data_IF_865619142468
#
_entry.id   IF_865619142468
#
_cell.length_a   1.000
_cell.length_b   1.000
_cell.length_c   1.000
_cell.angle_alpha   90.00
_cell.angle_beta   90.00
_cell.angle_gamma   90.00
#
_symmetry.space_group_name_H-M   'P 1'
#
loop_
_entity.id
_entity.type
_entity.pdbx_description
1 polymer ?
#
# COMPACT_ATOMS: atom_id res chain seq x y z
N UNK A 1 19.95 -9.36 -28.84
CA UNK A 1 19.39 -8.74 -27.63
C UNK A 1 19.96 -7.50 -28.05
N UNK A 2 18.85 -5.88 -28.00
CA UNK A 2 19.02 -5.26 -27.56
C UNK A 2 19.40 -4.26 -26.18
N UNK A 3 20.44 -3.64 -26.27
CA UNK A 3 21.12 -2.94 -25.04
C UNK A 3 20.15 -1.95 -24.90
N UNK A 4 20.42 -1.94 -23.71
CA UNK A 4 19.79 -0.47 -23.14
C UNK A 4 20.06 0.65 -23.28
N UNK A 5 19.99 1.70 -23.86
CA UNK A 5 20.41 2.99 -23.97
C UNK A 5 21.05 3.62 -22.53
N UNK A 6 21.73 4.38 -22.37
CA UNK A 6 22.36 5.45 -21.61
C UNK A 6 21.18 6.03 -20.52
N UNK A 7 20.50 6.38 -21.89
CA UNK A 7 19.22 7.45 -21.59
C UNK A 7 18.33 6.51 -20.66
N UNK A 8 18.05 5.26 -21.26
CA UNK A 8 16.84 4.55 -20.93
C UNK A 8 16.89 4.38 -19.12
N UNK A 9 18.51 3.67 -19.09
CA UNK A 9 18.74 3.34 -17.77
C UNK A 9 18.89 4.78 -16.91
N UNK A 10 19.25 5.95 -17.29
CA UNK A 10 18.69 7.18 -16.60
C UNK A 10 17.65 7.32 -16.33
N UNK A 11 16.73 7.53 -17.23
CA UNK A 11 15.33 7.79 -17.27
C UNK A 11 14.72 6.30 -15.50
N UNK A 12 14.90 5.24 -16.05
CA UNK A 12 14.48 4.61 -14.65
C UNK A 12 14.82 4.84 -13.57
N UNK A 13 16.55 5.23 -13.44
CA UNK A 13 16.88 5.43 -12.20
C UNK A 13 16.29 6.52 -11.66
N UNK A 14 15.76 7.50 -12.41
CA UNK A 14 14.84 8.99 -11.70
C UNK A 14 13.72 8.36 -11.11
N UNK A 15 13.20 7.13 -11.84
CA UNK A 15 11.95 6.85 -10.96
C UNK A 15 12.09 6.59 -9.43
N UNK A 16 13.06 6.60 -9.09
CA UNK A 16 13.11 6.71 -7.26
C UNK A 16 12.91 8.21 -7.22
N UNK A 17 13.12 9.23 -7.78
CA UNK A 17 12.31 10.48 -7.23
C UNK A 17 11.38 10.35 -7.26
N UNK A 18 10.41 10.94 -6.18
CA UNK A 18 9.22 11.63 -6.38
C UNK A 18 8.45 12.00 -7.66
N UNK A 19 9.45 13.65 -7.34
CA UNK A 19 8.93 14.37 -8.10
C UNK A 19 8.47 14.18 -9.89
N UNK A 20 9.76 12.99 -10.16
CA UNK A 20 9.77 12.69 -11.69
C UNK A 20 8.11 11.38 -11.82
N UNK A 21 8.09 10.51 -10.87
CA UNK A 21 7.18 9.52 -11.02
C UNK A 21 5.92 10.35 -10.79
N UNK A 22 5.22 11.55 -10.05
CA UNK A 22 4.51 12.62 -9.97
C UNK A 22 3.66 12.99 -11.39
N UNK A 23 5.36 13.96 -12.35
CA UNK A 23 5.21 14.66 -13.71
C UNK A 23 4.86 13.94 -14.30
N UNK A 24 5.86 12.13 -15.00
CA UNK A 24 5.45 11.36 -15.70
C UNK A 24 3.98 10.05 -15.84
N UNK A 25 3.57 9.98 -14.27
CA UNK A 25 2.35 9.85 -13.80
C UNK A 25 2.54 8.21 -13.88
N UNK A 26 3.93 7.75 -13.74
CA UNK A 26 3.96 6.42 -13.61
C UNK A 26 5.10 5.40 -12.10
N UNK A 27 4.80 4.56 -12.44
CA UNK A 27 5.38 4.15 -11.03
C UNK A 27 6.34 2.67 -11.50
N UNK A 28 7.71 2.27 -11.29
CA UNK A 28 8.98 0.79 -11.45
C UNK A 28 8.37 0.08 -10.50
N UNK A 29 8.44 -1.41 -11.25
CA UNK A 29 8.05 -2.66 -10.59
C UNK A 29 9.10 -3.61 -11.06
N UNK A 30 9.59 -4.26 -10.18
CA UNK A 30 10.38 -5.08 -10.48
C UNK A 30 10.72 -6.83 -10.12
N UNK A 31 10.92 -7.17 -10.69
CA UNK A 31 11.25 -8.87 -10.13
C UNK A 31 9.70 -9.48 -10.99
N UNK A 32 10.21 -11.03 -11.52
CA UNK A 32 9.11 -11.75 -12.69
C UNK A 32 7.90 -11.82 -11.53
N UNK A 33 7.45 -12.23 -10.29
CA UNK A 33 6.55 -12.22 -9.61
C UNK A 33 5.40 -10.82 -9.94
N UNK A 34 6.12 -9.56 -9.25
CA UNK A 34 5.48 -8.43 -9.50
C UNK A 34 5.06 -8.24 -10.69
N UNK A 35 5.57 -7.86 -11.25
CA UNK A 35 5.31 -7.63 -12.61
C UNK A 35 4.79 -8.10 -13.32
N UNK A 36 4.20 -9.30 -13.07
CA UNK A 36 3.44 -10.54 -13.72
C UNK A 36 2.25 -10.48 -12.91
N UNK A 37 1.93 -10.16 -12.03
CA UNK A 37 0.71 -9.69 -11.19
C UNK A 37 -0.10 -8.04 -11.37
N UNK A 38 0.90 -7.33 -12.28
CA UNK A 38 0.69 -6.02 -12.47
C UNK A 38 0.28 -5.96 -13.80
N UNK A 39 0.70 -6.74 -14.62
CA UNK A 39 0.35 -7.03 -16.17
C UNK A 39 -1.19 -7.43 -16.21
N UNK A 40 -2.14 -6.33 -17.07
CA UNK A 40 -3.27 -6.27 -17.20
C UNK A 40 -3.91 -5.68 -16.29
N UNK A 41 -3.50 -5.66 -15.01
CA UNK A 41 -4.55 -4.41 -13.93
C UNK A 41 -4.03 -2.76 -14.82
N UNK A 42 -2.59 -2.34 -14.65
CA UNK A 42 -2.16 -1.26 -15.36
C UNK A 42 -1.52 -0.91 -16.32
N UNK A 43 -1.89 0.02 -17.61
CA UNK A 43 -1.21 -0.22 -18.64
C UNK A 43 0.52 -0.25 -18.37
N UNK A 44 0.84 -1.18 -19.18
CA UNK A 44 2.48 -0.92 -19.40
C UNK A 44 3.61 -0.19 -20.26
N UNK A 45 3.76 1.07 -20.12
CA UNK A 45 4.44 1.87 -20.83
C UNK A 45 5.94 1.48 -21.71
N UNK A 46 5.93 0.89 -20.39
CA UNK A 46 7.63 0.12 -20.77
C UNK A 46 7.99 -0.78 -20.23
N UNK A 47 8.44 -1.98 -20.59
CA UNK A 47 9.35 -3.33 -19.91
C UNK A 47 10.64 -4.02 -21.04
N UNK A 48 11.22 -4.24 -19.99
CA UNK A 48 12.77 -5.05 -20.20
C UNK A 48 12.58 -6.13 -19.44
N UNK A 49 13.07 -7.41 -20.05
CA UNK A 49 12.73 -8.61 -19.98
C UNK A 49 14.11 -9.43 -20.43
N UNK A 50 14.40 -10.05 -19.65
CA UNK A 50 15.21 -11.48 -20.37
C UNK A 50 14.54 -12.39 -21.33
N UNK A 51 15.35 -12.99 -22.19
CA UNK A 51 14.39 -14.19 -23.44
C UNK A 51 13.78 -15.15 -22.01
N UNK A 52 14.54 -15.55 -21.56
CA UNK A 52 14.26 -16.83 -20.82
C UNK A 52 12.22 -16.28 -19.92
N UNK A 53 12.48 -15.20 -19.73
CA UNK A 53 11.15 -14.32 -18.73
C UNK A 53 10.24 -14.18 -19.58
N UNK A 54 10.26 -13.84 -21.17
CA UNK A 54 9.58 -13.46 -21.93
C UNK A 54 9.07 -14.74 -22.94
N UNK A 55 9.57 -15.91 -22.69
CA UNK A 55 9.21 -16.96 -23.10
C UNK A 55 7.88 -17.69 -22.77
N UNK A 56 7.91 -17.07 -21.02
CA UNK A 56 7.33 -17.91 -20.47
C UNK A 56 5.79 -16.42 -20.45
N UNK A 57 5.43 -15.39 -20.93
CA UNK A 57 4.76 -14.69 -21.32
C UNK A 57 4.99 -14.00 -22.26
N UNK A 58 4.16 -14.66 -23.70
CA UNK A 58 3.98 -14.48 -24.95
C UNK A 58 3.36 -13.19 -25.24
N UNK A 59 2.33 -13.31 -24.11
CA UNK A 59 0.80 -12.22 -24.28
C UNK A 59 1.26 -10.87 -23.91
N UNK A 60 2.45 -10.70 -23.71
CA UNK A 60 2.42 -9.04 -23.06
C UNK A 60 1.88 -7.72 -23.85
N UNK A 61 1.45 -7.12 -23.36
CA UNK A 61 0.73 -6.21 -23.54
C UNK A 61 1.45 -4.73 -22.80
N UNK A 62 2.46 -4.30 -23.95
CA UNK A 62 3.39 -3.08 -23.41
C UNK A 62 3.73 -1.81 -24.34
N UNK A 63 3.40 -0.53 -24.25
CA UNK A 63 4.31 0.09 -25.27
C UNK A 63 4.95 0.15 -25.71
N UNK A 64 6.23 -0.69 -25.00
CA UNK A 64 7.63 -0.79 -25.78
C UNK A 64 8.11 -1.63 -24.99
N UNK A 65 8.60 -3.04 -25.77
CA UNK A 65 9.34 -4.60 -24.81
C UNK A 65 10.34 -4.07 -25.56
N UNK A 66 11.42 -4.35 -24.76
CA UNK A 66 12.83 -4.36 -25.20
C UNK A 66 13.27 -6.04 -24.39
N UNK A 67 13.38 -6.89 -25.14
CA UNK A 67 14.91 -7.90 -24.65
C UNK A 67 15.98 -7.55 -24.30
N UNK A 68 16.31 -7.45 -23.45
CA UNK A 68 17.73 -7.46 -22.73
C UNK A 68 18.71 -8.59 -22.18
N UNK A 69 19.95 -7.95 -21.65
CA UNK A 69 20.36 -9.40 -20.99
C UNK A 69 20.58 -9.46 -19.79
N UNK A 70 20.53 -9.84 -18.97
CA UNK A 70 20.90 -9.78 -17.17
C UNK A 70 21.30 -8.89 -16.38
N UNK A 71 22.33 -8.04 -17.55
CA UNK A 71 23.63 -7.41 -16.91
C UNK A 71 23.23 -6.01 -17.33
N UNK A 72 22.23 -5.78 -18.58
CA UNK A 72 21.42 -4.69 -18.83
C UNK A 72 20.39 -4.71 -18.18
N UNK A 73 19.23 -5.29 -17.19
CA UNK A 73 18.91 -5.44 -16.40
C UNK A 73 19.91 -5.11 -15.01
N UNK A 74 20.94 -5.71 -14.54
CA UNK A 74 20.91 -5.45 -13.47
C UNK A 74 22.11 -3.62 -13.37
N UNK A 75 22.30 -3.33 -14.48
CA UNK A 75 22.44 -1.71 -14.83
C UNK A 75 21.28 -0.80 -14.54
N UNK A 76 20.00 -1.13 -14.96
CA UNK A 76 18.88 -0.33 -15.25
C UNK A 76 18.50 -0.71 -14.01
N UNK A 77 18.65 -1.91 -13.14
CA UNK A 77 17.58 -1.89 -11.88
C UNK A 77 18.24 -1.24 -10.52
N UNK A 78 16.97 -0.94 -9.88
CA UNK A 78 17.14 -0.35 -8.25
C UNK A 78 17.41 -1.43 -7.21
N UNK A 79 17.35 -2.72 -7.75
CA UNK A 79 17.22 -3.60 -6.56
C UNK A 79 18.42 -4.07 -6.41
N UNK A 80 19.05 -4.34 -5.23
CA UNK A 80 20.16 -4.75 -4.69
C UNK A 80 20.88 -6.35 -5.45
N UNK A 81 19.47 -6.90 -5.76
CA UNK A 81 19.10 -7.98 -6.50
C UNK A 81 18.95 -8.27 -7.65
N UNK A 82 19.06 -7.25 -8.67
CA UNK A 82 18.57 -7.51 -9.58
C UNK A 82 17.69 -8.54 -10.45
N UNK A 83 16.44 -8.81 -10.99
CA UNK A 83 15.69 -10.24 -11.29
C UNK A 83 15.48 -9.86 -12.76
N UNK A 84 14.83 -10.89 -13.61
CA UNK A 84 14.73 -10.93 -14.65
C UNK A 84 14.31 -10.04 -15.66
N UNK A 85 13.15 -8.79 -14.65
CA UNK A 85 12.17 -8.33 -15.58
C UNK A 85 12.06 -6.98 -14.65
N UNK A 86 11.92 -6.06 -15.43
CA UNK A 86 11.39 -4.36 -15.17
C UNK A 86 10.14 -3.97 -15.77
N UNK A 87 9.45 -3.26 -15.03
CA UNK A 87 8.12 -2.74 -16.05
C UNK A 87 7.85 -0.99 -15.31
N UNK A 88 7.37 -0.49 -16.38
CA UNK A 88 7.18 1.01 -15.73
C UNK A 88 6.05 1.11 -16.05
N UNK A 89 4.88 1.04 -15.26
CA UNK A 89 3.51 0.98 -15.42
C UNK A 89 2.61 2.65 -15.09
N UNK A 90 2.01 3.16 -15.74
CA UNK A 90 0.81 4.39 -15.37
C UNK A 90 0.23 4.36 -14.10
N UNK A 91 0.58 5.14 -13.61
CA UNK A 91 -0.58 5.61 -12.14
C UNK A 91 -1.74 5.38 -12.43
N UNK A 92 -2.67 4.67 -11.71
CA UNK A 92 -4.18 4.46 -12.10
C UNK A 92 -5.10 6.32 -11.41
N UNK A 93 -5.92 6.62 -11.66
CA UNK A 93 -6.63 7.80 -11.12
C UNK A 93 -7.69 7.15 -10.34
N UNK A 94 -8.11 6.98 -8.99
CA UNK A 94 -8.97 6.75 -8.19
C UNK A 94 -9.59 8.12 -7.60
N UNK A 95 -11.29 8.13 -7.95
CA UNK A 95 -12.10 8.41 -7.35
C UNK A 95 -12.29 8.32 -5.67
N UNK A 96 -12.14 9.13 -4.79
CA UNK A 96 -12.43 8.59 -3.59
C UNK A 96 -14.03 8.67 -3.04
N UNK A 97 -14.71 8.01 -3.23
CA UNK A 97 -16.06 8.46 -2.78
C UNK A 97 -16.20 7.81 -1.36
N UNK A 98 -17.33 8.81 -0.26
CA UNK A 98 -17.41 8.44 0.91
C UNK A 98 -17.94 7.12 1.17
N UNK A 99 -19.12 7.31 0.04
CA UNK A 99 -19.95 6.19 0.40
C UNK A 99 -19.28 4.62 0.77
N UNK A 100 -18.24 4.44 -0.15
CA UNK A 100 -17.42 2.88 -0.25
C UNK A 100 -17.02 2.49 1.29
N UNK A 101 -16.41 3.82 2.39
CA UNK A 101 -16.81 3.81 3.46
C UNK A 101 -17.89 2.97 4.63
N UNK A 102 -19.23 3.86 4.13
CA UNK A 102 -20.54 3.46 4.74
C UNK A 102 -20.63 2.32 4.38
N UNK A 103 -20.48 1.65 2.81
CA UNK A 103 -20.41 0.26 2.76
C UNK A 103 -19.80 -0.92 2.89
N UNK A 104 -18.65 -0.27 3.06
CA UNK A 104 -17.52 -1.69 2.79
C UNK A 104 -16.11 -1.50 4.62
N UNK A 105 -16.02 -2.14 5.03
CA UNK A 105 -14.13 -1.67 5.62
C UNK A 105 -13.35 -1.05 5.00
N UNK A 106 -12.86 -0.12 5.35
CA UNK A 106 -11.78 0.91 4.82
C UNK A 106 -10.56 1.41 5.93
N UNK A 107 -9.61 1.41 5.50
CA UNK A 107 -8.12 2.14 6.18
C UNK A 107 -8.08 3.07 5.82
N UNK A 108 -7.60 3.90 7.56
CA UNK A 108 -7.09 5.29 7.05
C UNK A 108 -5.65 5.15 7.35
N UNK A 109 -4.66 6.22 6.88
CA UNK A 109 -3.29 5.98 7.77
C UNK A 109 -2.68 7.49 7.71
N UNK A 110 -2.70 7.42 9.29
CA UNK A 110 -2.59 9.01 9.18
C UNK A 110 -1.09 9.06 9.85
N UNK A 111 -0.11 9.65 8.24
CA UNK A 111 1.17 9.87 8.46
C UNK A 111 2.15 8.89 8.91
N UNK A 112 1.99 7.49 8.24
CA UNK A 112 2.65 6.27 7.86
C UNK A 112 3.91 6.74 7.16
N UNK A 113 5.12 6.54 7.40
CA UNK A 113 6.39 7.03 6.96
C UNK A 113 7.10 6.39 6.22
N UNK A 114 7.17 4.97 7.13
CA UNK A 114 7.97 4.01 6.59
C UNK A 114 7.53 2.83 4.93
N UNK A 115 8.09 3.39 4.10
CA UNK A 115 7.44 2.47 2.38
C UNK A 115 6.98 1.08 2.82
N UNK A 116 8.10 -0.03 3.91
CA UNK A 116 7.55 -1.21 3.88
C UNK A 116 6.62 -1.73 4.68
N UNK A 117 6.29 -0.36 5.61
CA UNK A 117 5.10 -0.41 5.92
C UNK A 117 3.80 -0.03 5.01
N UNK A 118 3.80 0.46 4.51
CA UNK A 118 2.41 0.95 4.03
C UNK A 118 2.52 -0.14 2.61
N UNK A 119 3.57 -0.63 1.89
CA UNK A 119 3.39 -1.44 1.09
C UNK A 119 2.83 -3.14 1.95
N UNK A 120 3.21 -3.23 3.07
CA UNK A 120 2.56 -4.58 3.55
C UNK A 120 1.64 -4.29 4.35
N UNK A 121 0.86 -3.24 4.88
CA UNK A 121 -0.41 -2.73 5.26
C UNK A 121 -1.41 -2.96 3.63
N UNK A 122 -0.83 -2.46 2.52
CA UNK A 122 -1.77 -2.64 1.30
C UNK A 122 -1.72 -4.10 1.09
N UNK A 123 -1.06 -4.57 0.94
CA UNK A 123 -0.60 -6.22 0.94
C UNK A 123 -2.16 -6.75 1.70
N UNK A 124 -1.51 -6.10 3.14
CA UNK A 124 -2.72 -7.23 4.60
C UNK A 124 -4.60 -6.80 3.61
N UNK A 125 -4.41 -5.07 3.29
CA UNK A 125 -5.80 -5.05 2.93
C UNK A 125 -6.53 -5.90 2.17
N UNK A 126 -5.59 -6.26 0.49
CA UNK A 126 -5.77 -7.08 0.43
C UNK A 126 -6.11 -8.44 0.04
N UNK A 127 -5.33 -8.95 1.14
CA UNK A 127 -5.95 -10.28 1.81
C UNK A 127 -6.85 -10.44 2.83
N UNK A 128 -7.15 -9.39 3.58
CA UNK A 128 -8.70 -9.11 4.17
C UNK A 128 -9.90 -8.37 3.27
N UNK A 129 -9.71 -8.55 2.15
CA UNK A 129 -10.55 -8.02 1.07
C UNK A 129 -10.97 -6.37 1.47
N UNK A 130 -10.27 -5.66 1.83
CA UNK A 130 -10.48 -4.26 2.29
C UNK A 130 -9.40 -3.04 0.72
N UNK A 131 -10.79 -2.88 -0.04
CA UNK A 131 -10.37 -2.46 -1.69
C UNK A 131 -9.77 -0.86 -1.14
N UNK A 132 -9.74 0.06 0.17
CA UNK A 132 -9.66 1.42 -0.31
C UNK A 132 -8.99 1.58 1.08
N UNK A 133 -7.65 2.16 0.94
CA UNK A 133 -6.95 3.39 1.64
C UNK A 133 -6.81 4.00 1.20
N UNK A 134 -7.13 5.17 2.29
CA UNK A 134 -6.92 7.03 2.89
C UNK A 134 -5.79 7.18 3.34
N UNK A 135 -4.97 7.54 2.46
CA UNK A 135 -3.75 8.63 3.71
C UNK A 135 -3.77 9.89 3.69
N UNK A 136 -3.21 10.05 5.06
CA UNK A 136 -3.06 11.60 5.05
C UNK A 136 -1.73 12.36 3.71
N UNK A 137 -1.81 13.26 3.39
CA UNK A 137 -1.04 14.06 2.52
C UNK A 137 0.38 13.90 3.17
N UNK A 138 0.91 13.75 4.41
CA UNK A 138 2.38 13.41 4.90
C UNK A 138 2.45 11.68 4.59
N UNK A 139 1.85 11.16 4.27
CA UNK A 139 1.99 9.69 4.50
C UNK A 139 2.65 9.30 3.35
N UNK A 140 3.81 8.43 3.22
CA UNK A 140 5.10 8.26 2.09
C UNK A 140 4.04 7.60 0.88
N UNK A 141 5.00 8.04 -0.28
CA UNK A 141 4.40 7.71 -1.34
C UNK A 141 3.78 6.27 -1.85
N UNK A 142 2.79 6.62 -2.34
CA UNK A 142 2.18 4.80 -2.84
C UNK A 142 3.27 4.12 -3.91
N UNK A 143 3.67 4.60 -4.81
CA UNK A 143 4.53 4.57 -5.74
C UNK A 143 6.01 4.60 -6.07
N UNK A 144 6.67 4.86 -4.32
CA UNK A 144 7.62 4.66 -4.25
C UNK A 144 8.24 3.03 -4.35
N UNK A 145 9.48 3.01 -5.25
CA UNK A 145 9.54 1.69 -5.66
C UNK A 145 10.05 0.49 -4.36
N UNK A 146 10.26 0.90 -3.03
CA UNK A 146 10.36 0.38 -1.69
C UNK A 146 9.09 -0.41 -1.69
N UNK A 147 8.11 0.60 -1.31
CA UNK A 147 6.60 0.47 -1.25
C UNK A 147 6.08 -0.66 -2.14
N UNK A 148 6.19 0.07 -3.62
CA UNK A 148 5.64 -1.45 -4.50
C UNK A 148 6.38 -2.65 -4.82
N UNK A 149 7.84 -2.70 -4.22
CA UNK A 149 8.12 -3.84 -3.87
C UNK A 149 7.40 -4.76 -2.71
N UNK A 150 6.84 -4.07 -1.53
CA UNK A 150 6.68 -4.25 -0.40
C UNK A 150 5.24 -5.18 -0.92
N UNK A 151 4.64 -4.18 -1.62
CA UNK A 151 2.83 -4.71 -1.69
C UNK A 151 2.77 -6.26 -2.63
N UNK A 152 3.91 -6.17 -2.81
CA UNK A 152 3.72 -8.18 -3.23
C UNK A 152 2.80 -8.18 -4.78
N UNK A 153 2.06 -7.47 -5.38
CA UNK A 153 1.32 -7.30 -6.48
C UNK A 153 -0.16 -7.17 -5.78
N UNK A 154 -0.30 -6.75 -4.09
CA UNK A 154 -2.04 -6.31 -3.56
C UNK A 154 -2.03 -4.47 -4.46
N UNK A 155 -1.26 -3.93 -4.48
CA UNK A 155 -2.04 -2.54 -5.24
C UNK A 155 -2.44 -2.86 -6.54
N UNK A 156 -2.37 -3.42 -7.21
CA UNK A 156 -3.17 -4.21 -8.40
C UNK A 156 -4.65 -4.12 -7.72
N UNK A 157 -4.98 -4.47 -6.62
CA UNK A 157 -6.38 -4.86 -6.30
C UNK A 157 -6.73 -3.38 -5.18
N UNK A 158 -5.98 -3.12 -4.67
CA UNK A 158 -6.30 -2.05 -3.40
C UNK A 158 -5.67 -0.25 -4.27
N UNK A 159 -6.95 0.53 -3.90
CA UNK A 159 -7.19 1.89 -4.52
C UNK A 159 -6.48 2.55 -3.08
N UNK A 160 -5.70 3.42 -3.03
CA UNK A 160 -4.51 3.95 -2.54
C UNK A 160 -5.19 5.56 -2.61
N UNK A 161 -5.83 6.57 -1.99
CA UNK A 161 -6.24 7.96 -1.89
C UNK A 161 -5.30 8.51 -1.04
N UNK A 162 -5.18 10.05 -1.05
CA UNK A 162 -4.09 11.06 -0.33
C UNK A 162 -5.06 12.19 -0.10
N UNK A 163 -5.64 12.49 0.82
CA UNK A 163 -6.52 13.69 1.09
C UNK A 163 -6.19 14.14 2.20
N UNK A 164 -6.75 15.01 3.30
CA UNK A 164 -6.92 15.54 4.42
C UNK A 164 -7.81 14.52 4.70
N UNK A 165 -7.32 13.91 5.93
CA UNK A 165 -8.39 12.85 6.24
C UNK A 165 -9.39 13.60 7.64
N UNK A 166 -9.04 14.63 8.32
CA UNK A 166 -10.07 15.23 9.25
C UNK A 166 -10.56 15.40 8.59
N UNK A 167 -11.10 16.36 6.95
CA UNK A 167 -12.40 16.67 5.91
C UNK A 167 -12.89 15.16 5.49
N UNK A 168 -12.29 14.18 5.24
CA UNK A 168 -12.87 13.40 4.74
C UNK A 168 -13.27 12.65 5.94
N UNK A 169 -12.86 12.68 7.32
CA UNK A 169 -13.46 12.01 8.30
C UNK A 169 -14.77 12.69 8.62
N UNK A 170 -14.80 14.21 8.32
CA UNK A 170 -16.64 14.80 8.64
C UNK A 170 -16.74 14.39 7.66
N UNK A 171 -16.53 14.24 6.72
CA UNK A 171 -18.05 14.01 5.85
C UNK A 171 -18.37 12.29 5.76
N UNK A 172 -18.21 11.73 6.64
CA UNK A 172 -18.03 10.53 7.22
C UNK A 172 -19.75 10.78 7.74
N UNK A 173 -19.87 11.93 8.73
CA UNK A 173 -21.16 11.38 9.58
C UNK A 173 -21.43 10.46 10.70
N UNK A 174 -22.49 10.00 10.72
CA UNK A 174 -21.86 8.56 11.94
C UNK A 174 -21.69 7.38 11.59
N UNK A 175 -21.07 7.18 10.28
CA UNK A 175 -20.29 6.12 10.09
C UNK A 175 -19.18 5.85 11.19
N UNK A 176 -19.20 4.22 11.53
CA UNK A 176 -18.23 4.35 12.56
C UNK A 176 -16.57 4.05 12.27
N UNK A 177 -15.94 5.26 13.27
CA UNK A 177 -14.53 5.75 13.04
C UNK A 177 -13.48 4.62 13.65
N UNK A 178 -12.93 3.66 14.10
CA UNK A 178 -12.23 3.09 14.79
C UNK A 178 -10.69 3.76 14.78
N UNK A 179 -9.79 4.01 15.84
CA UNK A 179 -8.73 4.23 16.07
C UNK A 179 -8.07 3.37 17.02
N UNK A 180 -6.49 3.05 17.13
CA UNK A 180 -6.15 2.43 18.13
C UNK A 180 -5.29 3.22 18.95
N UNK A 181 -5.78 3.10 20.13
CA UNK A 181 -4.99 3.68 21.21
C UNK A 181 -4.82 3.13 22.32
N UNK A 182 -3.61 3.32 23.15
CA UNK A 182 -3.24 2.84 24.58
C UNK A 182 -4.45 2.85 25.89
N UNK A 183 -4.95 4.05 25.46
CA UNK A 183 -6.31 4.56 26.27
C UNK A 183 -7.77 3.92 25.83
N UNK A 184 -7.63 3.15 24.95
CA UNK A 184 -8.96 2.61 24.13
C UNK A 184 -9.30 1.09 24.77
N UNK A 185 -10.30 0.78 24.34
CA UNK A 185 -10.91 -0.22 25.15
C UNK A 185 -10.69 -1.86 24.15
N UNK A 186 -10.54 -2.50 25.39
CA UNK A 186 -9.99 -3.89 24.11
C UNK A 186 -10.77 -4.27 22.97
N UNK A 187 -10.14 -4.49 22.06
CA UNK A 187 -10.88 -4.62 20.65
C UNK A 187 -11.82 -5.72 20.65
N UNK A 188 -10.79 -7.12 21.71
CA UNK A 188 -12.20 -8.53 21.83
C UNK A 188 -13.37 -7.92 22.57
N UNK A 189 -13.55 -7.27 23.20
CA UNK A 189 -14.57 -7.22 24.13
C UNK A 189 -15.70 -6.16 23.16
N UNK A 190 -15.17 -5.45 22.07
CA UNK A 190 -16.06 -4.36 21.38
C UNK A 190 -17.09 -5.17 20.46
N UNK A 191 -18.13 -4.35 20.15
CA UNK A 191 -18.65 -5.07 18.84
C UNK A 191 -18.10 -4.28 17.42
N UNK A 192 -17.73 -5.08 16.94
CA UNK A 192 -16.90 -4.75 15.47
C UNK A 192 -17.77 -4.84 14.46
N UNK A 193 -17.97 -3.74 13.61
CA UNK A 193 -18.76 -3.61 12.68
C UNK A 193 -17.84 -4.15 10.93
N UNK A 194 -19.25 -4.82 10.36
CA UNK A 194 -18.08 -5.21 8.66
C UNK A 194 -18.26 -3.83 7.89
N UNK A 195 -18.15 -3.44 7.89
CA UNK A 195 -18.35 -1.50 7.77
C UNK A 195 -17.63 -0.19 8.24
N UNK A 196 -17.52 0.65 7.85
CA UNK A 196 -16.49 1.80 8.46
C UNK A 196 -15.05 2.53 8.27
N UNK A 197 -14.28 3.04 9.40
CA UNK A 197 -13.05 3.47 9.33
C UNK A 197 -12.36 3.09 9.84
N UNK A 198 -11.24 2.14 9.79
CA UNK A 198 -10.22 1.82 10.59
C UNK A 198 -8.97 3.09 10.52
N UNK A 199 -8.61 3.60 11.50
CA UNK A 199 -7.46 4.74 11.56
C UNK A 199 -6.07 4.03 12.27
N UNK A 200 -5.52 3.99 11.47
CA UNK A 200 -3.73 3.44 11.99
C UNK A 200 -2.86 4.56 12.12
N UNK A 201 -2.40 4.98 13.10
CA UNK A 201 -1.12 6.35 13.34
C UNK A 201 0.20 5.70 12.92
N UNK A 202 0.75 7.05 12.95
CA UNK A 202 2.34 7.61 12.83
C UNK A 202 3.48 6.33 13.68
N UNK A 203 4.39 5.62 13.31
CA UNK A 203 4.94 4.74 14.13
C UNK A 203 5.42 4.97 15.60
N UNK A 204 5.85 6.44 15.78
CA UNK A 204 6.69 6.96 17.02
C UNK A 204 5.32 7.98 17.27
N UNK A 205 4.12 8.82 16.75
CA UNK A 205 3.47 9.64 17.58
C UNK A 205 2.36 9.23 17.51
N UNK A 206 1.83 7.84 16.72
CA UNK A 206 0.40 7.56 17.00
C UNK A 206 -0.55 8.26 15.77
N UNK A 207 -1.85 8.78 16.32
CA UNK A 207 -2.81 9.03 15.35
C UNK A 207 -2.39 10.34 15.66
N UNK A 208 -2.81 11.74 14.51
CA UNK A 208 -2.45 12.89 15.23
C UNK A 208 -3.73 13.88 15.71
N UNK A 209 -3.49 14.65 16.74
CA UNK A 209 -4.48 15.45 17.58
C UNK A 209 -5.57 15.78 16.78
N UNK A 210 -5.74 15.90 15.78
CA UNK A 210 -6.89 16.45 14.72
C UNK A 210 -7.80 15.57 14.49
N UNK A 211 -7.13 14.45 13.89
CA UNK A 211 -7.78 12.88 13.74
C UNK A 211 -8.48 11.84 14.71
N UNK A 212 -7.77 12.52 16.12
CA UNK A 212 -7.77 11.56 17.42
C UNK A 212 -9.11 12.08 17.83
N UNK A 213 -9.69 13.61 17.82
CA UNK A 213 -10.89 14.28 17.87
C UNK A 213 -12.05 13.85 17.53
N UNK A 214 -12.25 12.99 15.99
CA UNK A 214 -12.74 12.61 15.17
C UNK A 214 -13.53 11.25 15.37
N UNK A 215 -12.50 10.71 15.91
CA UNK A 215 -12.72 9.27 16.17
C UNK A 215 -13.72 8.79 16.99
N UNK A 216 -14.81 8.09 17.32
CA UNK A 216 -15.98 7.85 17.36
C UNK A 216 -15.64 6.30 18.61
N UNK A 217 -14.78 5.42 17.79
CA UNK A 217 -14.53 4.13 18.63
C UNK A 217 -12.98 4.13 18.74
N UNK A 218 -12.92 4.09 20.33
CA UNK A 218 -11.48 3.97 20.27
C UNK A 218 -11.03 2.67 20.77
N UNK A 219 -10.16 2.00 19.99
CA UNK A 219 -9.65 0.14 20.25
C UNK A 219 -8.43 0.34 20.97
N UNK A 220 -8.66 -1.25 22.03
CA UNK A 220 -6.89 -1.24 22.37
C UNK A 220 -6.62 -2.86 21.94
N UNK A 221 -4.95 -3.11 21.29
CA UNK A 221 -4.77 -4.45 21.24
C UNK A 221 -4.07 -4.75 22.74
N UNK A 222 -4.55 -5.62 23.25
CA UNK A 222 -4.14 -5.78 24.78
C UNK A 222 -2.96 -6.54 24.67
N UNK A 223 -1.87 -6.24 25.67
CA UNK A 223 -0.63 -7.06 26.02
C UNK A 223 -1.19 -8.49 26.70
N UNK A 224 0.14 -9.29 26.54
CA UNK A 224 -0.19 -10.64 27.99
C UNK A 224 1.34 -10.31 28.10
N UNK A 225 1.43 -10.85 29.62
CA UNK A 225 0.36 -10.83 30.81
C UNK A 225 -0.23 -9.36 30.69
N UNK A 226 -1.82 -9.16 30.99
CA UNK A 226 -2.02 -7.66 31.27
C UNK A 226 -1.52 -6.86 32.36
N UNK A 227 -1.31 -6.16 32.52
CA UNK A 227 -0.62 -5.19 33.25
C UNK A 227 1.17 -4.86 33.64
N UNK A 228 1.36 -5.98 32.93
CA UNK A 228 2.97 -6.59 32.80
C UNK A 228 3.64 -5.59 31.77
N UNK A 229 5.00 -4.91 32.03
CA UNK A 229 5.42 -3.82 31.17
C UNK A 229 6.31 -4.56 30.10
N UNK A 230 5.83 -3.58 28.82
CA UNK A 230 6.47 -4.52 27.96
C UNK A 230 6.41 -2.98 26.69
N UNK A 231 7.11 -3.13 25.23
CA UNK A 231 7.28 -2.59 24.29
C UNK A 231 6.27 -1.48 24.56
N UNK A 232 6.76 -0.59 24.18
CA UNK A 232 5.25 0.85 24.15
C UNK A 232 4.38 0.90 22.96
N UNK A 233 4.85 0.15 21.79
CA UNK A 233 3.69 -0.14 20.85
C UNK A 233 4.23 -1.40 19.93
N UNK A 234 3.67 -1.52 19.18
CA UNK A 234 3.26 -2.70 18.11
C UNK A 234 4.02 -1.85 16.67
N UNK A 235 4.76 -2.71 15.91
CA UNK A 235 5.00 -1.94 14.65
C UNK A 235 3.28 -1.75 13.83
N UNK A 236 3.15 -0.80 13.43
CA UNK A 236 2.13 -0.12 12.76
C UNK A 236 1.61 -1.40 11.51
N UNK A 237 1.94 -2.16 10.97
CA UNK A 237 1.61 -2.96 10.22
C UNK A 237 1.12 -4.28 10.62
N UNK A 238 1.96 -4.59 12.02
CA UNK A 238 1.68 -5.88 12.38
C UNK A 238 0.09 -5.53 13.41
N UNK A 239 0.01 -4.13 13.67
CA UNK A 239 -1.03 -3.91 14.45
C UNK A 239 -2.24 -3.96 13.66
N UNK A 240 -2.12 -3.52 12.51
CA UNK A 240 -2.99 -3.36 11.14
C UNK A 240 -3.23 -4.84 10.60
N UNK A 241 -2.67 -5.84 11.17
CA UNK A 241 -2.80 -7.21 10.73
C UNK A 241 -3.47 -7.84 12.02
N UNK A 242 -3.27 -7.48 12.69
CA UNK A 242 -4.35 -7.84 14.01
C UNK A 242 -5.70 -6.97 14.28
N UNK A 243 -6.02 -6.12 13.71
CA UNK A 243 -7.08 -5.68 14.02
C UNK A 243 -7.86 -5.82 13.07
N UNK A 244 -7.25 -6.16 11.45
CA UNK A 244 -8.05 -6.16 10.38
C UNK A 244 -8.51 -7.70 10.82
N UNK A 245 -7.85 -8.90 11.18
CA UNK A 245 -8.11 -10.35 11.66
C UNK A 245 -9.61 -9.95 12.40
N UNK A 246 -9.27 -8.99 13.63
CA UNK A 246 -10.47 -9.70 14.55
C UNK A 246 -12.00 -8.80 13.83
N UNK A 247 -11.46 -7.97 12.87
CA UNK A 247 -13.25 -7.17 12.16
C UNK A 247 -13.35 -8.41 11.43
N UNK A 248 -12.49 -8.92 10.65
CA UNK A 248 -12.98 -10.25 9.82
C UNK A 248 -13.34 -11.76 10.41
N UNK A 249 -12.53 -12.10 12.04
CA UNK A 249 -13.21 -12.94 12.08
C UNK A 249 -14.90 -12.52 12.82
N UNK A 250 -15.42 -11.06 13.16
CA UNK A 250 -16.77 -11.03 13.93
C UNK A 250 -17.45 -11.10 12.70
N UNK A 251 -16.59 -10.50 11.80
CA UNK A 251 -17.83 -10.52 10.55
C UNK A 251 -18.22 -11.64 9.65
N UNK A 252 -17.34 -12.37 9.37
CA UNK A 252 -17.40 -14.03 8.84
C UNK A 252 -18.00 -14.56 9.64
N UNK A 253 -17.72 -15.24 10.86
CA UNK A 253 -17.89 -15.93 12.02
C UNK A 253 -18.68 -16.15 12.64
N UNK A 254 -19.68 -15.69 12.42
CA UNK A 254 -20.97 -15.50 13.77
C UNK A 254 -22.17 -16.37 13.08
#
# INVERSE_FOLDING_TARGET
>A
MASLSKNKIKYIHSLELKKIRKEERVFLAEGPKLVGDLLGHFPCRFLAATSSWLQKHPDIDASELVEVSQEDLSRASLLKTPQQVLAIFEQPQYTLDPEAVRQSLCLALDDVQDPGNLGTIIRLADWFGIEHIICSQNTVDVYNPKTIQATMGGIARVKVHYTSLPDFIRSLGDTPVFGTFLDGKNMYEQPLSANGLIVMGNEGNGIGKEVATLINRKLYIPNYPAGQETSESLNVAIATAVICAEFRRQAAWK
#
